data_IF_275421840710
#
_entry.id   IF_275421840710
#
_cell.length_a   1.000
_cell.length_b   1.000
_cell.length_c   1.000
_cell.angle_alpha   90.00
_cell.angle_beta   90.00
_cell.angle_gamma   90.00
#
_symmetry.space_group_name_H-M   'P 1'
#
loop_
_entity.id
_entity.type
_entity.pdbx_description
1 polymer ?
#
# COMPACT_ATOMS: atom_id res chain seq x y z
N UNK A 1 -7.41 21.44 6.46
CA UNK A 1 -8.21 20.49 5.17
C UNK A 1 -8.59 18.90 5.57
N UNK A 2 -9.73 18.56 5.62
CA UNK A 2 -10.06 17.40 6.32
C UNK A 2 -10.00 16.61 5.38
N UNK A 3 -10.19 15.07 5.79
CA UNK A 3 -10.14 13.50 5.18
C UNK A 3 -10.93 13.98 4.16
N UNK A 4 -12.22 14.30 4.11
CA UNK A 4 -13.51 14.71 3.68
C UNK A 4 -13.05 15.45 2.34
N UNK A 5 -11.97 16.47 2.69
CA UNK A 5 -11.91 17.39 1.32
C UNK A 5 -11.49 16.80 0.22
N UNK A 6 -10.26 15.67 0.26
CA UNK A 6 -10.12 14.59 -0.42
C UNK A 6 -11.00 13.83 -0.90
N UNK A 7 -11.63 12.85 -0.46
CA UNK A 7 -12.38 12.01 -0.79
C UNK A 7 -13.89 12.70 -1.79
N UNK A 8 -13.48 14.16 -1.47
CA UNK A 8 -14.56 14.93 -2.14
C UNK A 8 -13.98 15.31 -3.87
N UNK A 9 -12.95 15.54 -3.73
CA UNK A 9 -11.40 15.66 -5.28
C UNK A 9 -11.60 14.47 -6.14
N UNK A 10 -11.84 13.47 -5.71
CA UNK A 10 -11.84 11.98 -6.05
C UNK A 10 -13.40 11.07 -6.26
N UNK A 11 -14.30 12.02 -5.77
CA UNK A 11 -15.98 11.48 -5.87
C UNK A 11 -16.33 10.82 -7.40
N UNK A 12 -15.97 11.78 -8.58
CA UNK A 12 -15.94 11.20 -9.83
C UNK A 12 -14.63 10.80 -10.43
N UNK A 13 -13.76 10.54 -9.91
CA UNK A 13 -12.93 10.09 -10.60
C UNK A 13 -12.53 8.73 -11.16
N UNK A 14 -12.48 8.50 -12.49
CA UNK A 14 -12.53 7.56 -13.12
C UNK A 14 -11.25 6.98 -13.13
N UNK A 15 -10.77 5.77 -11.96
CA UNK A 15 -9.64 5.29 -11.23
C UNK A 15 -9.50 4.32 -12.22
N UNK A 16 -10.52 3.20 -12.85
CA UNK A 16 -10.06 2.25 -14.08
C UNK A 16 -9.40 2.59 -15.42
N UNK A 17 -10.58 3.85 -15.92
CA UNK A 17 -9.94 4.61 -16.97
C UNK A 17 -8.65 5.18 -16.77
N UNK A 18 -8.51 5.45 -15.60
CA UNK A 18 -6.50 5.98 -15.48
C UNK A 18 -6.00 4.96 -15.79
N UNK A 19 -6.07 3.80 -14.76
CA UNK A 19 -4.91 3.00 -14.55
C UNK A 19 -5.08 1.77 -15.88
N UNK A 20 -6.16 1.88 -16.82
CA UNK A 20 -5.80 1.17 -18.09
C UNK A 20 -5.19 1.99 -18.69
N UNK A 21 -4.50 3.14 -18.99
CA UNK A 21 -4.30 4.23 -20.16
C UNK A 21 -3.09 4.43 -19.63
N UNK A 22 -2.19 4.10 -18.22
CA UNK A 22 -1.19 4.79 -18.20
C UNK A 22 -0.12 4.09 -18.91
N UNK A 23 0.77 5.02 -19.46
CA UNK A 23 1.94 4.54 -19.65
C UNK A 23 3.10 4.14 -19.90
N UNK A 24 4.41 3.24 -20.18
CA UNK A 24 5.35 3.35 -20.05
C UNK A 24 6.53 4.54 -19.68
N UNK A 25 5.94 5.74 -20.21
CA UNK A 25 6.75 6.88 -19.68
C UNK A 25 6.00 7.72 -18.49
N UNK A 26 4.69 7.02 -18.53
CA UNK A 26 4.12 8.24 -16.96
C UNK A 26 4.52 7.44 -15.89
N UNK A 27 5.22 5.80 -15.96
CA UNK A 27 6.08 5.26 -14.90
C UNK A 27 7.40 5.30 -14.74
N UNK A 28 8.05 5.54 -15.80
CA UNK A 28 9.05 6.38 -15.69
C UNK A 28 9.26 7.50 -15.22
N UNK A 29 8.61 8.26 -15.61
CA UNK A 29 8.37 9.74 -15.07
C UNK A 29 8.47 9.74 -13.66
N UNK A 30 7.44 8.54 -12.73
CA UNK A 30 7.34 8.37 -11.41
C UNK A 30 8.47 7.80 -11.09
N UNK A 31 9.20 6.92 -11.15
CA UNK A 31 10.22 6.52 -11.08
C UNK A 31 11.21 7.03 -10.91
N UNK A 32 11.37 8.75 -11.78
CA UNK A 32 12.65 9.65 -11.79
C UNK A 32 12.54 10.40 -10.62
N UNK A 33 11.19 10.72 -10.21
CA UNK A 33 11.14 11.78 -8.65
C UNK A 33 11.53 11.12 -8.08
N UNK A 34 12.02 11.94 -7.10
CA UNK A 34 12.94 12.23 -5.91
C UNK A 34 11.23 12.01 -4.62
N UNK A 35 10.22 12.49 -4.83
CA UNK A 35 8.99 12.88 -4.08
C UNK A 35 7.70 12.25 -4.97
N UNK A 36 7.11 11.28 -4.78
CA UNK A 36 6.18 10.98 -5.05
C UNK A 36 4.67 12.23 -4.87
N UNK A 37 3.78 11.79 -5.86
CA UNK A 37 2.46 12.98 -5.67
C UNK A 37 1.46 11.51 -6.20
N UNK A 38 -0.37 11.61 -5.62
CA UNK A 38 -1.65 11.49 -6.15
C UNK A 38 -1.19 10.16 -7.12
N UNK A 39 -0.96 11.09 -8.60
CA UNK A 39 -1.23 10.18 -9.55
C UNK A 39 0.26 9.75 -9.96
N UNK A 40 1.87 9.80 -9.20
CA UNK A 40 2.83 8.85 -8.87
C UNK A 40 2.26 7.46 -8.27
N UNK A 41 1.72 7.44 -7.67
CA UNK A 41 1.27 6.24 -7.37
C UNK A 41 0.50 5.47 -7.83
N UNK A 42 -0.87 6.07 -8.85
CA UNK A 42 -1.62 5.61 -9.49
C UNK A 42 -1.14 5.24 -10.85
N UNK A 43 0.08 5.52 -11.46
CA UNK A 43 1.10 5.18 -12.41
C UNK A 43 1.75 3.95 -12.08
N UNK A 44 1.99 3.94 -10.57
CA UNK A 44 3.11 2.98 -10.47
C UNK A 44 2.39 1.43 -9.16
N UNK A 45 0.86 1.56 -9.77
CA UNK A 45 0.00 0.74 -9.22
C UNK A 45 -0.54 0.56 -10.68
N UNK A 46 -0.23 0.82 -11.65
CA UNK A 46 -0.86 0.14 -13.25
C UNK A 46 -0.52 -0.96 -13.04
N UNK A 47 -1.23 -1.76 -14.43
CA UNK A 47 -1.05 -3.13 -14.82
C UNK A 47 0.10 -2.80 -15.78
N UNK A 48 0.92 -1.58 -16.39
CA UNK A 48 1.74 -1.54 -17.01
C UNK A 48 2.93 -1.39 -16.42
N UNK A 49 3.06 -0.95 -15.23
CA UNK A 49 4.16 -0.53 -13.90
C UNK A 49 4.52 -1.97 -13.57
N UNK A 50 3.81 -3.30 -13.86
CA UNK A 50 4.05 -4.43 -13.78
C UNK A 50 5.41 -4.95 -14.55
N UNK A 51 5.80 -4.05 -15.53
CA UNK A 51 7.26 -4.66 -16.36
C UNK A 51 8.11 -3.99 -15.74
N UNK A 52 7.58 -3.17 -14.46
CA UNK A 52 9.05 -2.07 -14.26
C UNK A 52 9.20 -2.28 -12.62
N UNK A 53 8.69 -3.79 -12.22
CA UNK A 53 8.87 -4.27 -10.80
C UNK A 53 10.02 -3.99 -10.11
N UNK A 54 11.19 -4.72 -10.90
CA UNK A 54 12.70 -4.51 -10.60
C UNK A 54 13.15 -3.30 -10.47
N UNK A 55 12.74 -2.07 -11.42
CA UNK A 55 13.44 -0.64 -11.17
C UNK A 55 12.96 0.05 -9.73
N UNK A 56 11.25 -0.67 -10.14
CA UNK A 56 10.80 -0.17 -8.71
C UNK A 56 11.65 -0.93 -7.44
N UNK A 57 11.92 -2.14 -7.26
CA UNK A 57 12.14 -2.61 -6.13
C UNK A 57 13.84 -1.85 -6.20
N UNK A 58 14.48 -1.82 -6.84
CA UNK A 58 16.28 -1.42 -7.00
C UNK A 58 16.55 0.16 -6.26
N UNK A 59 15.07 0.80 -6.78
CA UNK A 59 14.64 2.33 -5.84
C UNK A 59 14.20 2.33 -4.63
N UNK A 60 13.50 1.27 -3.98
CA UNK A 60 12.87 1.43 -3.18
C UNK A 60 14.08 0.90 -1.63
N UNK A 61 15.01 -0.21 -2.70
CA UNK A 61 16.01 -0.49 -2.01
C UNK A 61 17.09 0.20 -1.67
N UNK A 62 17.40 1.12 -2.84
CA UNK A 62 18.50 2.21 -2.21
C UNK A 62 17.82 3.07 -1.49
N UNK A 63 16.55 3.74 -1.49
CA UNK A 63 15.69 4.63 -0.54
C UNK A 63 16.35 4.13 0.93
N UNK A 64 15.91 2.36 1.01
CA UNK A 64 15.65 1.64 2.47
C UNK A 64 16.70 2.11 2.86
N UNK A 65 18.13 1.74 2.16
CA UNK A 65 19.58 1.93 2.33
C UNK A 65 20.07 2.96 3.19
N UNK A 66 19.56 4.26 2.10
CA UNK A 66 20.04 5.42 2.47
C UNK A 66 19.73 6.10 3.76
N UNK A 67 18.39 5.86 4.08
CA UNK A 67 17.53 6.11 5.40
C UNK A 67 17.45 5.05 6.54
N UNK A 68 18.08 3.30 6.43
CA UNK A 68 17.71 2.77 7.44
C UNK A 68 19.41 2.17 7.69
N UNK A 69 20.27 2.23 6.49
CA UNK A 69 20.74 1.39 6.56
C UNK A 69 21.05 0.20 6.27
N UNK A 70 21.62 -1.09 6.77
CA UNK A 70 21.54 -2.68 5.90
C UNK A 70 21.41 -3.24 7.59
N UNK A 71 19.91 -2.22 8.26
CA UNK A 71 19.64 -2.93 10.01
C UNK A 71 18.70 -4.03 9.50
N UNK A 72 18.23 -5.47 9.87
CA UNK A 72 17.42 -5.64 10.33
C UNK A 72 16.67 -5.62 11.54
N UNK A 73 15.30 -4.82 11.70
CA UNK A 73 14.81 -4.95 13.16
C UNK A 73 14.00 -6.39 13.30
N UNK A 74 14.72 -6.92 14.40
CA UNK A 74 13.99 -8.18 15.34
C UNK A 74 13.32 -7.50 16.22
N UNK A 75 11.62 -8.64 16.31
CA UNK A 75 10.83 -8.32 16.64
C UNK A 75 9.75 -9.36 17.28
N UNK A 76 9.63 -9.48 18.48
CA UNK A 76 8.75 -11.20 19.04
C UNK A 76 7.07 -10.15 19.28
N UNK A 77 6.27 -10.60 18.45
CA UNK A 77 4.64 -9.98 18.82
C UNK A 77 4.28 -10.90 20.04
N UNK A 78 3.97 -10.23 20.79
CA UNK A 78 3.32 -11.11 21.73
C UNK A 78 1.50 -10.97 22.11
N UNK A 79 1.05 -11.68 21.35
CA UNK A 79 -0.62 -11.98 21.59
C UNK A 79 -1.39 -12.14 22.94
N UNK A 80 -1.59 -11.74 23.72
CA UNK A 80 -2.06 -11.82 24.73
C UNK A 80 -3.72 -12.72 25.27
N UNK A 81 -4.62 -11.73 24.00
CA UNK A 81 -5.64 -11.84 24.18
C UNK A 81 -6.01 -12.16 22.91
N UNK A 82 -7.47 -12.94 22.36
CA UNK A 82 -7.49 -13.35 21.43
C UNK A 82 -9.55 -12.82 21.31
N UNK A 83 -9.89 -12.19 22.08
CA UNK A 83 -11.33 -11.96 22.28
C UNK A 83 -11.34 -10.53 21.67
N UNK A 84 -12.46 -10.45 20.90
CA UNK A 84 -12.07 -9.26 19.65
C UNK A 84 -13.95 -8.96 19.18
N UNK A 85 -14.76 -7.68 19.49
CA UNK A 85 -16.42 -7.98 19.51
C UNK A 85 -16.49 -7.47 17.72
N UNK A 86 -15.61 -7.39 16.96
CA UNK A 86 -15.72 -6.56 15.65
C UNK A 86 -15.75 -7.70 14.71
N UNK A 87 -16.32 -7.34 13.61
CA UNK A 87 -16.50 -8.39 12.46
C UNK A 87 -16.10 -8.20 11.36
N UNK A 88 -14.90 -8.06 11.98
CA UNK A 88 -13.88 -7.74 10.62
C UNK A 88 -13.64 -8.87 9.37
N UNK A 89 -14.12 -8.83 8.34
CA UNK A 89 -14.24 -9.94 7.39
C UNK A 89 -13.28 -10.66 7.36
N UNK A 90 -11.65 -9.95 7.26
CA UNK A 90 -10.51 -10.67 7.11
C UNK A 90 -10.08 -11.05 7.92
N UNK A 91 -10.31 -10.86 9.63
CA UNK A 91 -9.74 -11.58 10.63
C UNK A 91 -10.14 -12.37 11.76
N UNK A 92 -9.26 -13.73 11.11
CA UNK A 92 -9.68 -14.81 11.99
C UNK A 92 -10.28 -14.70 13.83
N UNK A 93 -10.00 -13.90 14.56
CA UNK A 93 -10.61 -13.43 16.06
C UNK A 93 -11.83 -12.43 15.67
N UNK A 94 -12.60 -12.64 14.75
CA UNK A 94 -13.61 -11.12 14.88
C UNK A 94 -14.74 -12.49 15.50
N UNK A 95 -15.68 -12.07 16.19
CA UNK A 95 -16.90 -12.81 16.70
C UNK A 95 -17.49 -13.86 16.19
N UNK A 96 -17.54 -13.45 14.99
CA UNK A 96 -18.57 -14.44 14.28
C UNK A 96 -17.52 -16.10 13.37
N UNK A 97 -16.04 -15.80 13.94
CA UNK A 97 -15.41 -16.47 13.24
C UNK A 97 -15.68 -18.15 13.49
N UNK A 98 -16.38 -18.43 15.02
CA UNK A 98 -16.23 -19.59 15.90
C UNK A 98 -15.58 -19.67 16.35
N UNK A 99 -14.62 -19.35 16.52
CA UNK A 99 -13.25 -19.77 17.15
C UNK A 99 -13.45 -19.15 18.69
N UNK A 100 -13.61 -20.30 19.94
CA UNK A 100 -13.57 -20.31 21.19
C UNK A 100 -12.18 -19.66 21.51
N UNK A 101 -11.80 -19.19 22.87
CA UNK A 101 -11.40 -18.81 23.70
C UNK A 101 -11.29 -20.13 24.24
N UNK A 102 -9.90 -21.03 24.29
CA UNK A 102 -9.41 -21.91 25.01
C UNK A 102 -8.98 -21.49 26.65
N UNK A 103 -10.39 -21.98 27.63
CA UNK A 103 -10.20 -22.08 29.11
C UNK A 103 -8.79 -22.61 29.19
#
# INVERSE_FOLDING_TARGET
>A
MSFYDVIEKYRDFDFDGYLNNVTDNDVLRSLSKDKLEDFDILNLLSKTAVKHLEDMAQKAHKLSVQYFGKTVCLYTPMYIANYCVNQCVYCSYNIKSGIKEKN
#
